data_IF_040624310584
#
_entry.id   IF_040624310584
#
_cell.length_a   1.000
_cell.length_b   1.000
_cell.length_c   1.000
_cell.angle_alpha   90.00
_cell.angle_beta   90.00
_cell.angle_gamma   90.00
#
_symmetry.space_group_name_H-M   'P 1'
#
loop_
_entity.id
_entity.type
_entity.pdbx_description
1 polymer ?
#
# COMPACT_ATOMS: atom_id res chain seq x y z
N UNK A 1 15.99 7.19 2.95
CA UNK A 1 15.52 8.43 2.45
C UNK A 1 14.59 8.74 1.60
N UNK A 2 14.96 8.09 0.09
CA UNK A 2 13.80 8.68 -0.91
C UNK A 2 12.46 7.45 -0.60
N UNK A 3 12.68 6.34 0.14
CA UNK A 3 11.20 5.89 0.70
C UNK A 3 10.31 6.83 1.19
N UNK A 4 11.19 7.33 2.37
CA UNK A 4 10.62 8.15 3.60
C UNK A 4 9.94 9.52 2.81
N UNK A 5 10.40 10.19 2.10
CA UNK A 5 9.54 11.06 1.51
C UNK A 5 8.69 10.93 0.31
N UNK A 6 8.92 9.46 -0.44
CA UNK A 6 7.93 8.81 -1.12
C UNK A 6 6.64 8.67 -0.67
N UNK A 7 6.42 8.09 0.89
CA UNK A 7 5.50 7.60 1.29
C UNK A 7 4.24 8.55 1.62
N UNK A 8 4.23 10.13 1.75
CA UNK A 8 3.29 10.92 1.92
C UNK A 8 3.14 11.75 0.37
N UNK A 9 3.60 11.16 -0.64
CA UNK A 9 3.31 12.13 -1.77
C UNK A 9 2.87 11.98 -2.78
N UNK A 10 2.04 11.99 -3.70
CA UNK A 10 0.67 12.07 -4.76
C UNK A 10 1.69 12.05 -6.11
N UNK A 11 3.18 12.44 -6.36
CA UNK A 11 3.59 13.24 -7.69
C UNK A 11 4.81 12.77 -6.89
N UNK A 12 5.68 12.32 -8.36
CA UNK A 12 7.36 12.02 -7.81
C UNK A 12 7.32 12.78 -9.47
N UNK A 13 8.37 13.64 -9.25
CA UNK A 13 9.26 14.28 -10.43
C UNK A 13 10.68 13.58 -10.68
N UNK A 14 11.04 13.48 -11.63
CA UNK A 14 12.45 12.54 -11.96
C UNK A 14 13.00 13.07 -13.21
N UNK A 15 14.18 13.23 -12.30
CA UNK A 15 15.08 14.72 -13.76
C UNK A 15 15.95 13.18 -14.07
N UNK A 16 16.40 13.90 -15.55
CA UNK A 16 16.98 13.38 -16.74
C UNK A 16 18.22 14.07 -16.84
N UNK A 17 19.33 14.07 -17.08
CA UNK A 17 19.96 14.85 -18.38
C UNK A 17 19.67 14.28 -19.84
N UNK A 18 19.54 15.33 -20.21
CA UNK A 18 18.68 14.94 -21.95
C UNK A 18 20.18 14.29 -22.72
N UNK A 19 21.60 14.94 -22.24
CA UNK A 19 22.77 13.70 -23.40
C UNK A 19 23.28 12.52 -22.42
N UNK A 20 22.39 12.17 -21.13
CA UNK A 20 22.70 10.77 -20.83
C UNK A 20 21.96 10.14 -20.74
N UNK A 21 20.69 10.30 -21.15
CA UNK A 21 19.36 9.59 -20.99
C UNK A 21 18.60 8.78 -19.54
N UNK A 22 18.14 7.66 -19.72
CA UNK A 22 18.12 7.20 -18.62
C UNK A 22 19.26 6.53 -18.20
N UNK A 23 18.96 6.56 -16.56
CA UNK A 23 20.36 6.25 -16.04
C UNK A 23 19.35 4.90 -15.48
N UNK A 24 20.08 4.22 -14.46
CA UNK A 24 19.85 2.88 -13.58
C UNK A 24 19.27 3.68 -12.46
N UNK A 25 19.91 4.77 -11.84
CA UNK A 25 19.52 5.43 -10.74
C UNK A 25 18.29 6.18 -10.81
N UNK A 26 17.47 6.85 -12.02
CA UNK A 26 16.61 6.93 -12.57
C UNK A 26 15.74 6.03 -12.46
N UNK A 27 15.73 5.28 -12.89
CA UNK A 27 15.10 3.71 -12.92
C UNK A 27 14.54 3.11 -11.49
N UNK A 28 15.37 3.04 -10.75
CA UNK A 28 15.52 2.47 -9.48
C UNK A 28 14.62 3.70 -8.49
N UNK A 29 14.89 4.99 -8.94
CA UNK A 29 13.95 5.94 -8.14
C UNK A 29 12.56 5.97 -8.77
N UNK A 30 11.87 5.78 -9.93
CA UNK A 30 10.84 5.38 -10.21
C UNK A 30 10.23 4.20 -9.98
N UNK A 31 10.98 3.36 -9.71
CA UNK A 31 10.56 2.02 -8.73
C UNK A 31 10.25 2.46 -7.68
N UNK A 32 10.73 2.62 -6.62
CA UNK A 32 10.61 3.00 -5.42
C UNK A 32 9.93 3.82 -5.57
N UNK A 33 9.55 4.63 -6.15
CA UNK A 33 7.92 5.52 -5.98
C UNK A 33 6.88 4.73 -6.71
N UNK A 34 6.90 4.15 -7.46
CA UNK A 34 6.04 3.89 -7.48
C UNK A 34 5.71 2.23 -7.05
N UNK A 35 6.73 1.49 -5.90
CA UNK A 35 6.30 0.79 -4.88
C UNK A 35 5.66 1.04 -3.74
N UNK A 36 5.79 2.76 -3.21
CA UNK A 36 5.73 3.57 -2.28
C UNK A 36 3.82 4.38 -2.99
N UNK A 37 3.70 3.67 -4.18
CA UNK A 37 2.07 4.30 -4.11
C UNK A 37 2.03 5.59 -5.02
N UNK A 38 3.09 5.97 -5.51
CA UNK A 38 3.00 6.96 -6.42
C UNK A 38 2.45 6.74 -7.99
N UNK A 39 1.41 7.35 -8.21
CA UNK A 39 1.04 7.08 -9.48
C UNK A 39 1.20 7.68 -10.35
N UNK A 40 1.67 8.91 -10.43
CA UNK A 40 1.87 10.56 -11.29
C UNK A 40 3.63 10.44 -11.16
N UNK A 41 3.57 10.37 -12.48
CA UNK A 41 5.37 11.03 -12.46
C UNK A 41 5.21 12.01 -13.33
N UNK A 42 6.37 12.72 -13.44
CA UNK A 42 6.82 13.72 -14.05
C UNK A 42 8.29 13.54 -14.59
N UNK A 43 8.29 13.65 -15.89
CA UNK A 43 9.45 12.94 -16.03
C UNK A 43 10.04 14.34 -16.85
N UNK A 44 11.39 15.38 -16.06
CA UNK A 44 11.92 16.77 -16.28
C UNK A 44 13.29 16.59 -17.20
N UNK A 45 13.08 15.73 -18.21
CA UNK A 45 14.27 16.10 -19.09
C UNK A 45 15.03 16.96 -19.69
N UNK A 46 16.09 17.14 -18.24
CA UNK A 46 16.81 18.52 -18.37
C UNK A 46 18.40 18.58 -18.68
N UNK A 47 18.79 19.87 -19.02
CA UNK A 47 19.54 20.36 -19.81
C UNK A 47 19.30 20.11 -21.28
N UNK A 48 18.32 20.36 -21.89
CA UNK A 48 17.63 20.69 -23.10
C UNK A 48 18.82 21.35 -24.28
N UNK A 49 19.36 22.50 -23.50
CA UNK A 49 19.92 23.24 -24.38
C UNK A 49 21.75 22.86 -24.64
N UNK A 50 22.02 22.46 -23.33
CA UNK A 50 23.19 21.47 -24.06
C UNK A 50 22.97 19.64 -25.06
N UNK A 51 21.56 19.65 -25.63
CA UNK A 51 20.96 19.15 -26.46
C UNK A 51 20.76 19.51 -27.71
N UNK A 52 20.86 21.09 -27.82
CA UNK A 52 20.46 21.42 -29.14
C UNK A 52 18.84 21.79 -29.47
N UNK A 53 18.24 22.17 -28.28
CA UNK A 53 16.71 21.36 -28.12
C UNK A 53 16.40 20.61 -29.06
N UNK A 54 16.87 19.15 -29.12
CA UNK A 54 16.78 18.39 -29.91
C UNK A 54 15.06 17.47 -29.56
N UNK A 55 14.11 17.82 -30.49
CA UNK A 55 12.87 16.91 -30.37
C UNK A 55 13.21 15.16 -30.37
N UNK A 56 13.78 15.27 -31.24
CA UNK A 56 14.14 13.51 -31.34
C UNK A 56 14.80 12.99 -30.15
N UNK A 57 15.78 13.63 -29.46
CA UNK A 57 16.67 13.14 -28.12
C UNK A 57 15.54 13.01 -26.82
N UNK A 58 14.57 14.01 -26.84
CA UNK A 58 13.17 14.35 -25.76
C UNK A 58 12.42 13.28 -26.23
N UNK A 59 11.81 12.69 -27.66
CA UNK A 59 11.17 11.82 -27.46
C UNK A 59 11.48 10.18 -27.75
N UNK A 60 12.91 10.12 -27.58
CA UNK A 60 13.09 8.92 -27.40
C UNK A 60 13.31 8.66 -25.86
N UNK A 61 13.76 9.72 -25.31
CA UNK A 61 13.98 9.23 -23.83
C UNK A 61 12.48 9.54 -22.50
N UNK A 62 11.72 9.97 -23.27
CA UNK A 62 10.78 10.29 -22.84
C UNK A 62 9.41 9.55 -23.64
N UNK A 63 9.95 8.05 -24.89
CA UNK A 63 8.80 6.81 -24.55
C UNK A 63 9.53 5.90 -24.21
N UNK A 64 10.78 5.72 -23.80
CA UNK A 64 11.33 4.53 -23.83
C UNK A 64 11.27 4.64 -21.00
N UNK A 65 10.87 6.13 -21.15
CA UNK A 65 10.42 6.00 -19.90
C UNK A 65 9.24 5.72 -19.58
N UNK A 66 8.13 6.56 -20.45
CA UNK A 66 6.81 5.56 -20.58
C UNK A 66 6.73 4.20 -20.73
N UNK A 67 7.33 3.52 -21.24
CA UNK A 67 7.29 2.30 -21.69
C UNK A 67 7.53 1.40 -20.01
N UNK A 68 8.72 1.78 -19.36
CA UNK A 68 9.12 1.71 -18.12
C UNK A 68 8.53 2.00 -16.82
N UNK A 69 7.73 3.36 -17.43
CA UNK A 69 6.98 3.27 -16.20
C UNK A 69 5.19 2.22 -15.89
N UNK A 70 4.62 2.04 -17.62
CA UNK A 70 3.96 1.47 -17.57
C UNK A 70 3.77 -0.20 -17.07
N UNK A 71 5.39 -0.71 -17.56
CA UNK A 71 5.90 -1.72 -16.54
C UNK A 71 5.45 -2.22 -14.79
N UNK A 72 5.67 -0.63 -14.43
CA UNK A 72 5.57 -0.49 -12.52
C UNK A 72 4.15 -0.42 -12.63
N UNK A 73 3.13 -0.22 -13.72
CA UNK A 73 1.72 0.05 -13.32
C UNK A 73 1.73 1.38 -13.45
N UNK A 74 2.33 2.53 -13.55
CA UNK A 74 1.98 3.99 -14.01
C UNK A 74 1.53 4.25 -14.58
N UNK A 75 0.81 4.84 -15.09
CA UNK A 75 0.13 5.53 -16.49
C UNK A 75 0.10 6.71 -16.71
N UNK A 76 0.36 7.59 -15.51
CA UNK A 76 -0.11 9.12 -15.69
C UNK A 76 1.28 9.93 -15.91
N UNK A 77 2.35 9.74 -16.60
CA UNK A 77 3.58 10.20 -16.98
C UNK A 77 3.83 11.56 -18.22
N UNK A 78 3.70 12.25 -17.17
CA UNK A 78 3.86 14.13 -18.08
C UNK A 78 5.65 14.13 -18.04
N UNK A 79 6.15 14.04 -19.72
CA UNK A 79 7.31 14.11 -20.15
C UNK A 79 7.71 15.41 -20.58
N UNK A 80 8.65 16.78 -19.83
CA UNK A 80 8.75 17.87 -19.88
C UNK A 80 10.13 17.91 -20.45
N UNK A 81 10.33 18.54 -21.00
CA UNK A 81 11.79 19.27 -21.87
C UNK A 81 12.04 20.35 -21.53
N UNK A 82 13.38 20.60 -20.69
CA UNK A 82 12.94 22.13 -20.00
C UNK A 82 14.83 22.43 -20.02
N UNK A 83 15.32 23.33 -19.64
CA UNK A 83 16.49 24.05 -19.03
C UNK A 83 16.37 24.25 -17.31
N UNK A 84 16.94 24.17 -16.46
CA UNK A 84 16.96 24.86 -15.30
C UNK A 84 17.69 25.55 -15.14
N UNK A 85 18.77 25.99 -15.89
CA UNK A 85 19.61 26.96 -15.67
C UNK A 85 19.29 28.02 -16.80
N UNK A 86 18.56 28.28 -17.81
CA UNK A 86 17.99 29.07 -18.57
C UNK A 86 16.66 29.13 -17.84
N UNK A 87 15.59 28.38 -17.67
CA UNK A 87 14.86 28.95 -17.25
C UNK A 87 13.27 28.65 -18.29
N UNK A 88 13.57 27.72 -19.43
CA UNK A 88 12.55 27.18 -20.13
C UNK A 88 11.91 26.20 -19.59
N UNK A 89 10.44 25.76 -20.20
CA UNK A 89 9.56 25.18 -19.20
C UNK A 89 9.92 24.72 -17.98
N UNK A 90 10.30 25.64 -17.14
CA UNK A 90 10.43 25.43 -15.46
C UNK A 90 9.20 25.94 -14.92
N UNK A 91 9.21 27.19 -15.85
CA UNK A 91 7.98 28.55 -14.51
C UNK A 91 7.37 29.16 -15.98
N UNK A 92 8.75 29.47 -17.28
CA UNK A 92 8.01 30.16 -18.13
C UNK A 92 8.23 28.87 -19.33
N UNK A 93 7.25 29.61 -20.56
CA UNK A 93 7.17 28.94 -21.70
C UNK A 93 8.52 28.67 -22.26
N UNK A 94 9.06 27.48 -22.70
CA UNK A 94 10.05 27.45 -24.08
C UNK A 94 9.83 27.65 -25.12
N UNK A 95 8.80 28.49 -25.40
CA UNK A 95 8.35 28.14 -27.18
C UNK A 95 9.49 28.96 -28.10
N UNK A 96 10.04 29.60 -27.43
CA UNK A 96 11.34 30.45 -28.66
C UNK A 96 12.11 29.59 -28.79
N UNK A 97 12.49 28.70 -27.91
CA UNK A 97 13.55 27.64 -28.36
C UNK A 97 12.98 26.16 -28.46
N UNK A 98 12.10 25.50 -28.13
CA UNK A 98 11.01 24.56 -28.48
C UNK A 98 9.77 24.82 -29.06
N UNK A 99 9.90 25.36 -30.68
CA UNK A 99 8.53 25.73 -30.92
C UNK A 99 7.53 24.29 -31.02
N UNK A 100 8.46 22.96 -31.21
CA UNK A 100 7.59 21.87 -31.11
C UNK A 100 7.38 20.92 -29.89
N UNK A 101 7.09 21.94 -29.03
CA UNK A 101 6.90 21.54 -27.74
C UNK A 101 5.53 21.91 -27.01
N UNK A 102 4.41 21.52 -27.28
CA UNK A 102 3.01 22.47 -26.92
C UNK A 102 3.05 21.96 -25.68
N UNK A 103 3.42 20.76 -24.76
CA UNK A 103 3.06 20.53 -23.50
C UNK A 103 2.88 21.95 -22.31
N UNK A 104 2.75 21.34 -21.11
CA UNK A 104 2.52 22.43 -20.39
C UNK A 104 4.34 22.31 -19.70
N UNK A 105 4.22 23.57 -18.89
CA UNK A 105 5.85 23.64 -17.86
C UNK A 105 5.30 22.56 -16.55
N UNK A 106 6.61 22.50 -16.13
CA UNK A 106 7.12 21.93 -14.84
C UNK A 106 6.23 22.50 -13.66
N UNK A 107 6.02 24.01 -13.47
CA UNK A 107 4.85 24.51 -12.57
C UNK A 107 3.26 24.29 -12.96
N UNK A 108 3.23 24.53 -13.69
CA UNK A 108 1.85 24.06 -14.10
C UNK A 108 1.15 23.04 -14.06
N UNK A 109 2.13 21.85 -14.32
CA UNK A 109 1.89 20.48 -14.13
C UNK A 109 2.00 19.96 -12.84
N UNK A 110 2.42 20.68 -11.88
CA UNK A 110 2.90 21.01 -10.30
C UNK A 110 1.12 21.45 -9.92
N UNK A 111 0.62 22.86 -10.39
CA UNK A 111 -0.42 23.20 -10.12
C UNK A 111 -1.50 22.69 -10.51
N UNK A 112 -1.99 21.87 -11.38
CA UNK A 112 -2.65 21.39 -12.08
C UNK A 112 -2.37 19.19 -11.15
N UNK A 113 -1.35 19.20 -11.09
CA UNK A 113 -1.49 17.67 -10.21
C UNK A 113 -2.77 17.23 -9.42
N UNK A 114 -3.10 15.93 -9.84
CA UNK A 114 -4.21 15.66 -9.07
C UNK A 114 -3.86 14.99 -7.74
N UNK A 115 -4.45 15.74 -6.45
CA UNK A 115 -4.31 14.52 -4.79
C UNK A 115 -5.13 13.51 -5.14
N UNK A 116 -4.25 12.46 -4.94
CA UNK A 116 -5.53 11.11 -4.22
C UNK A 116 -6.42 12.16 -3.84
N UNK A 117 -7.83 11.19 -3.92
CA UNK A 117 -8.58 11.48 -2.54
C UNK A 117 -8.82 10.33 -1.64
N UNK A 118 -8.80 10.98 -0.49
CA UNK A 118 -8.67 10.33 0.89
C UNK A 118 -10.06 9.23 0.81
N UNK A 119 -11.03 9.64 -0.11
CA UNK A 119 -12.10 8.42 -0.05
C UNK A 119 -12.35 7.96 -0.01
N UNK A 120 -11.87 6.62 0.81
CA UNK A 120 -11.83 5.33 0.71
C UNK A 120 -13.21 4.46 0.96
N UNK A 121 -13.32 3.58 0.80
CA UNK A 121 -14.51 2.53 0.67
C UNK A 121 -15.45 2.28 1.68
N UNK A 122 -15.21 2.99 2.91
CA UNK A 122 -16.02 3.48 3.84
C UNK A 122 -15.02 3.86 5.05
N UNK A 123 -15.97 4.51 6.12
CA UNK A 123 -15.69 5.59 7.02
C UNK A 123 -14.44 4.45 8.04
N UNK A 124 -13.28 4.75 8.68
CA UNK A 124 -12.03 4.54 9.55
C UNK A 124 -12.00 5.64 10.42
N UNK A 125 -12.09 4.93 12.07
CA UNK A 125 -11.54 5.91 12.51
C UNK A 125 -10.64 5.00 13.58
N UNK A 126 -9.13 5.09 13.34
CA UNK A 126 -8.15 4.40 14.26
C UNK A 126 -8.36 5.24 15.83
N UNK A 127 -8.54 4.66 16.53
CA UNK A 127 -9.05 5.40 18.64
C UNK A 127 -7.77 5.88 18.72
N UNK A 128 -7.30 6.83 18.55
CA UNK A 128 -5.83 7.13 19.47
C UNK A 128 -6.15 7.57 21.01
N UNK A 129 -7.55 7.95 21.69
CA UNK A 129 -7.74 8.45 23.17
C UNK A 129 -9.25 8.09 22.66
N UNK A 130 -9.71 7.48 24.23
CA UNK A 130 -10.83 7.64 25.10
C UNK A 130 -10.66 8.87 26.03
N UNK A 131 -11.98 10.03 26.06
CA UNK A 131 -12.08 10.89 26.61
C UNK A 131 -12.80 10.72 27.84
N UNK A 132 -13.31 10.84 28.79
CA UNK A 132 -13.98 10.62 30.00
C UNK A 132 -14.14 11.85 30.80
N UNK A 133 -14.42 12.90 30.45
CA UNK A 133 -14.60 14.14 31.56
C UNK A 133 -15.54 14.02 32.83
N UNK A 134 -16.35 13.14 32.53
CA UNK A 134 -17.65 12.65 33.62
C UNK A 134 -18.07 11.56 33.82
N UNK A 135 -18.50 11.04 34.35
CA UNK A 135 -19.32 9.81 34.21
C UNK A 135 -20.83 9.59 32.78
N UNK A 136 -21.08 10.36 32.58
CA UNK A 136 -22.06 10.57 31.84
C UNK A 136 -21.70 10.51 29.99
N UNK A 137 -20.13 11.31 29.99
CA UNK A 137 -19.75 11.50 28.79
C UNK A 137 -18.52 10.48 28.42
N UNK A 138 -18.84 9.84 27.56
CA UNK A 138 -17.46 8.81 26.59
C UNK A 138 -17.55 9.38 25.25
N UNK A 139 -16.60 9.34 25.15
CA UNK A 139 -16.22 10.32 23.37
C UNK A 139 -14.98 9.20 23.12
N UNK A 140 -14.57 8.99 21.60
CA UNK A 140 -13.53 8.29 21.11
C UNK A 140 -13.20 9.15 20.49
N UNK A 141 -11.65 9.79 20.52
CA UNK A 141 -10.71 10.69 19.85
C UNK A 141 -10.10 10.16 19.36
N UNK A 142 -9.64 10.17 17.66
CA UNK A 142 -9.38 10.24 16.79
C UNK A 142 -9.11 11.12 15.57
N UNK A 143 -8.40 10.76 14.20
CA UNK A 143 -8.40 11.59 13.10
C UNK A 143 -8.97 10.37 12.65
N UNK A 144 -10.15 11.19 11.39
CA UNK A 144 -10.60 10.38 10.24
C UNK A 144 -10.19 9.35 9.01
N UNK A 145 -9.20 8.47 9.06
CA UNK A 145 -8.24 8.09 8.44
C UNK A 145 -9.13 7.84 7.01
N UNK A 146 -10.37 7.50 6.61
CA UNK A 146 -11.07 7.38 5.39
C UNK A 146 -12.66 7.62 5.32
N UNK A 147 -13.36 7.94 4.41
CA UNK A 147 -14.61 7.59 4.48
C UNK A 147 -15.40 9.19 5.14
N UNK A 148 -16.12 8.63 5.58
CA UNK A 148 -17.43 9.94 6.12
C UNK A 148 -17.74 9.50 6.67
N UNK A 149 -18.42 9.90 7.66
CA UNK A 149 -19.24 9.69 9.05
C UNK A 149 -20.11 10.72 9.40
N UNK A 150 -21.82 10.59 9.62
CA UNK A 150 -22.83 11.26 10.15
C UNK A 150 -23.51 10.74 12.16
N UNK A 151 -23.90 11.61 12.63
CA UNK A 151 -24.69 10.98 13.21
C UNK A 151 -25.88 10.50 12.62
N UNK A 152 -26.21 9.38 13.61
CA UNK A 152 -27.35 8.17 12.76
C UNK A 152 -26.52 7.14 12.14
N UNK A 153 -25.49 7.14 12.05
CA UNK A 153 -24.91 6.37 11.03
C UNK A 153 -24.57 4.78 12.30
N UNK A 154 -24.69 3.70 11.44
CA UNK A 154 -24.36 2.48 12.56
C UNK A 154 -22.56 1.93 11.40
N UNK A 155 -21.88 2.09 12.72
CA UNK A 155 -20.27 1.64 13.17
C UNK A 155 -20.35 0.33 13.63
N UNK A 156 -19.17 -0.30 13.73
CA UNK A 156 -18.60 -1.83 14.27
C UNK A 156 -17.13 -1.26 14.85
N UNK A 157 -16.91 -1.94 15.70
CA UNK A 157 -15.39 -1.54 16.53
C UNK A 157 -14.57 -2.71 16.41
N UNK A 158 -13.90 -2.78 15.89
CA UNK A 158 -12.84 -3.60 15.69
C UNK A 158 -11.54 -3.54 16.52
N UNK A 159 -10.65 -4.79 17.16
CA UNK A 159 -11.28 -6.23 17.01
C UNK A 159 -12.37 -6.75 17.68
N UNK A 160 -13.22 -6.37 18.06
CA UNK A 160 -13.99 -7.12 19.17
C UNK A 160 -15.56 -7.25 18.31
N UNK A 161 -15.81 -6.76 16.83
CA UNK A 161 -16.99 -6.79 16.30
C UNK A 161 -18.22 -6.09 17.05
N UNK A 162 -18.50 -5.43 17.75
CA UNK A 162 -19.36 -4.95 18.52
C UNK A 162 -20.22 -3.80 18.03
N UNK A 163 -21.12 -4.14 17.50
CA UNK A 163 -22.17 -2.52 16.56
C UNK A 163 -22.24 -1.29 17.81
N UNK A 164 -22.25 -0.55 16.94
CA UNK A 164 -23.12 0.70 17.47
C UNK A 164 -23.66 1.42 16.68
N UNK A 165 -24.32 2.43 17.54
CA UNK A 165 -24.59 3.42 15.90
C UNK A 165 -23.98 4.82 16.56
N UNK A 166 -23.46 5.88 16.13
CA UNK A 166 -22.80 7.44 16.04
C UNK A 166 -24.12 8.33 16.76
N UNK A 167 -23.86 8.87 17.96
CA UNK A 167 -25.20 9.61 18.41
C UNK A 167 -24.29 11.39 18.47
N UNK A 168 -23.05 11.57 18.27
CA UNK A 168 -22.70 12.87 18.02
C UNK A 168 -21.22 12.98 17.51
N UNK A 169 -20.70 14.20 16.85
CA UNK A 169 -19.61 14.39 15.99
C UNK A 169 -18.79 15.52 16.99
N UNK A 170 -18.13 15.45 17.69
CA UNK A 170 -17.22 16.80 18.48
C UNK A 170 -16.24 16.86 17.91
N UNK A 171 -15.88 18.33 17.86
CA UNK A 171 -14.79 19.29 17.68
C UNK A 171 -14.38 20.36 18.43
N UNK A 172 -13.34 20.62 18.12
CA UNK A 172 -12.77 21.28 19.45
C UNK A 172 -13.72 22.77 19.23
N UNK A 173 -14.39 23.37 18.22
CA UNK A 173 -15.55 24.67 18.59
C UNK A 173 -16.89 24.31 18.56
N UNK A 174 -16.80 22.96 18.20
CA UNK A 174 -19.00 22.55 17.52
C UNK A 174 -19.08 21.38 17.53
N UNK A 175 -20.38 21.01 17.56
CA UNK A 175 -20.22 19.71 17.22
C UNK A 175 -20.78 19.73 15.81
N UNK A 176 -20.13 18.46 14.82
CA UNK A 176 -20.97 18.60 13.51
C UNK A 176 -21.70 17.53 13.31
N UNK A 177 -22.38 17.98 12.18
CA UNK A 177 -22.94 17.24 11.54
C UNK A 177 -22.49 16.17 10.70
N UNK A 178 -21.17 16.02 10.45
CA UNK A 178 -20.79 15.33 9.59
C UNK A 178 -19.16 15.71 10.17
N UNK A 179 -18.44 13.99 9.81
CA UNK A 179 -17.07 14.58 9.62
C UNK A 179 -15.98 13.67 8.49
N UNK A 180 -15.36 13.91 7.56
CA UNK A 180 -14.32 13.62 6.75
C UNK A 180 -13.26 13.40 7.21
N UNK A 181 -12.66 12.06 6.02
CA UNK A 181 -10.98 11.76 6.05
C UNK A 181 -10.02 13.32 6.46
N UNK A 182 -9.44 13.14 7.59
CA UNK A 182 -8.56 14.56 7.68
C UNK A 182 -9.14 14.68 8.93
N UNK A 183 -10.24 15.38 9.42
CA UNK A 183 -11.32 16.11 9.88
C UNK A 183 -10.46 15.01 11.63
N UNK A 184 -10.13 15.83 12.53
CA UNK A 184 -9.56 15.34 14.21
C UNK A 184 -11.43 15.43 15.00
N UNK A 185 -11.32 14.15 15.40
CA UNK A 185 -13.16 14.21 15.80
C UNK A 185 -12.92 13.57 16.98
N UNK A 186 -13.88 13.77 17.94
CA UNK A 186 -14.21 12.85 18.86
C UNK A 186 -15.85 12.34 18.64
N UNK A 187 -15.82 10.89 18.40
CA UNK A 187 -16.58 10.65 18.22
C UNK A 187 -17.81 10.06 19.39
N UNK A 188 -18.96 10.04 19.53
CA UNK A 188 -19.94 10.10 20.74
C UNK A 188 -21.14 8.97 20.25
N UNK A 189 -20.57 8.02 20.59
CA UNK A 189 -21.71 6.38 20.61
C UNK A 189 -22.65 6.46 21.25
N UNK A 190 -24.05 5.97 20.98
CA UNK A 190 -25.35 5.39 21.29
C UNK A 190 -24.99 4.63 22.36
N UNK A 191 -24.49 4.06 22.88
CA UNK A 191 -23.84 3.07 24.06
C UNK A 191 -22.85 3.21 24.52
N UNK A 192 -22.35 2.49 25.62
CA UNK A 192 -21.21 2.43 26.15
C UNK A 192 -20.33 0.97 25.68
N UNK A 193 -19.63 1.39 24.75
CA UNK A 193 -18.64 -0.03 24.16
C UNK A 193 -17.31 0.19 25.17
N UNK A 194 -16.79 -1.23 24.74
CA UNK A 194 -15.30 -1.25 25.55
C UNK A 194 -14.30 -1.05 24.24
N UNK A 195 -13.57 -0.08 24.33
CA UNK A 195 -12.70 0.80 23.36
C UNK A 195 -11.87 1.02 23.68
N UNK A 196 -10.53 0.62 23.29
CA UNK A 196 -9.19 1.04 23.55
C UNK A 196 -8.59 1.82 22.74
N UNK A 197 -7.39 2.33 23.30
CA UNK A 197 -6.31 2.84 22.46
C UNK A 197 -5.71 1.89 20.92
N UNK A 198 -6.07 1.97 19.71
CA UNK A 198 -5.75 1.26 19.00
C UNK A 198 -6.56 0.66 18.06
N UNK A 199 -7.82 0.38 18.76
CA UNK A 199 -9.03 0.00 18.56
C UNK A 199 -9.45 0.80 16.80
N UNK A 200 -10.51 -0.10 16.24
CA UNK A 200 -11.06 0.93 15.28
C UNK A 200 -11.98 0.99 15.11
N UNK A 201 -12.99 2.20 14.77
CA UNK A 201 -14.18 2.26 14.31
C UNK A 201 -14.38 2.28 12.92
N UNK A 202 -15.39 1.26 12.57
CA UNK A 202 -15.26 1.19 11.22
C UNK A 202 -17.17 1.76 10.69
N UNK A 203 -17.04 1.97 9.19
CA UNK A 203 -18.28 1.60 8.68
C UNK A 203 -18.68 0.06 8.58
N UNK A 204 -20.05 -0.14 9.39
CA UNK A 204 -20.48 -1.63 9.38
C UNK A 204 -20.50 -2.52 7.85
N UNK A 205 -21.21 -1.92 6.85
CA UNK A 205 -20.82 -2.26 5.44
C UNK A 205 -19.85 -2.48 4.76
N UNK A 206 -18.68 -1.70 5.43
CA UNK A 206 -17.62 -1.89 4.58
C UNK A 206 -16.27 -2.12 5.47
N UNK A 207 -16.59 -3.23 6.30
CA UNK A 207 -15.16 -3.67 7.47
C UNK A 207 -13.83 -3.27 6.49
N UNK A 208 -12.95 -2.95 7.06
CA UNK A 208 -11.23 -3.62 6.82
C UNK A 208 -11.16 -5.18 7.10
N UNK A 209 -9.96 -5.90 6.71
CA UNK A 209 -9.81 -6.78 7.06
C UNK A 209 -9.19 -7.09 8.17
N UNK A 210 -8.97 -8.12 9.02
CA UNK A 210 -9.19 -8.74 10.23
C UNK A 210 -7.99 -10.14 10.47
N UNK A 211 -7.12 -9.86 10.51
CA UNK A 211 -6.31 -11.59 10.96
C UNK A 211 -5.04 -11.85 11.31
N UNK A 212 -4.11 -12.97 11.70
CA UNK A 212 -3.30 -12.93 12.14
C UNK A 212 -1.85 -13.16 11.26
N UNK A 213 -2.74 -13.38 9.52
CA UNK A 213 -1.17 -13.61 8.52
C UNK A 213 -1.71 -12.32 7.02
N UNK A 214 -0.82 -11.54 7.03
CA UNK A 214 -0.92 -10.42 6.15
C UNK A 214 0.59 -10.06 4.91
N UNK A 215 0.23 -10.36 4.22
CA UNK A 215 0.68 -10.36 2.88
C UNK A 215 1.16 -8.69 2.74
N UNK A 216 2.20 -8.19 2.74
CA UNK A 216 3.34 -6.83 2.59
C UNK A 216 3.99 -6.44 1.95
N UNK A 217 4.62 -5.43 1.03
CA UNK A 217 5.71 -4.99 0.72
C UNK A 217 6.59 -4.10 2.13
N UNK A 218 7.69 -4.46 2.00
CA UNK A 218 8.61 -3.85 3.18
C UNK A 218 9.66 -3.15 2.41
N UNK A 219 10.02 -1.86 2.74
CA UNK A 219 11.70 -1.80 2.91
C UNK A 219 12.52 -1.33 4.02
N UNK A 220 13.48 -2.27 3.87
CA UNK A 220 14.15 -2.55 5.10
C UNK A 220 15.13 -1.11 5.30
N UNK A 221 15.35 -0.54 6.63
CA UNK A 221 16.00 -0.04 7.05
C UNK A 221 17.55 0.22 7.95
N UNK A 222 17.42 -0.73 8.66
CA UNK A 222 18.01 -1.24 9.70
C UNK A 222 19.16 -1.90 8.87
N UNK A 223 20.74 -1.17 9.54
CA UNK A 223 21.86 -2.12 9.27
C UNK A 223 22.14 -3.73 8.86
N UNK A 224 21.59 -4.14 10.02
CA UNK A 224 21.44 -5.90 9.76
C UNK A 224 20.47 -6.31 8.79
N UNK A 225 19.57 -5.29 8.60
CA UNK A 225 18.52 -5.55 7.58
C UNK A 225 17.34 -6.29 8.63
N UNK A 226 16.46 -7.15 8.40
CA UNK A 226 15.01 -7.73 8.97
C UNK A 226 15.48 -9.24 9.12
N UNK A 227 15.94 -9.30 10.60
CA UNK A 227 15.90 -10.70 11.18
C UNK A 227 14.96 -12.24 10.90
N UNK A 228 15.23 -12.80 9.85
CA UNK A 228 14.39 -13.97 10.22
C UNK A 228 13.67 -14.36 12.07
N UNK A 229 12.46 -14.68 12.06
CA UNK A 229 11.86 -14.97 13.40
C UNK A 229 11.86 -14.20 14.26
N UNK A 230 12.58 -12.84 14.59
CA UNK A 230 12.85 -12.26 15.42
C UNK A 230 11.07 -10.97 15.62
N UNK A 231 11.21 -10.82 16.89
CA UNK A 231 9.78 -10.65 17.10
C UNK A 231 10.36 -9.03 16.99
N UNK A 232 8.75 -8.19 16.23
CA UNK A 232 9.34 -6.70 16.37
C UNK A 232 8.03 -5.89 16.82
N UNK A 233 8.09 -4.81 17.29
CA UNK A 233 6.88 -4.07 17.29
C UNK A 233 6.13 -3.65 15.96
N UNK A 234 5.10 -3.66 15.39
CA UNK A 234 4.34 -3.26 14.11
C UNK A 234 3.56 -1.93 14.93
N UNK A 235 3.83 -0.93 14.31
CA UNK A 235 2.72 0.18 14.23
C UNK A 235 2.09 0.91 13.17
N UNK A 236 0.89 0.68 13.24
CA UNK A 236 -0.42 1.05 12.44
C UNK A 236 -1.07 1.96 13.19
N UNK A 237 -1.29 3.45 12.11
CA UNK A 237 -1.78 4.51 13.00
C UNK A 237 -1.70 4.64 14.28
N UNK A 238 -2.83 4.18 15.39
CA UNK A 238 -2.84 4.36 16.66
C UNK A 238 -2.49 3.18 17.27
N UNK A 239 -2.86 2.05 16.36
CA UNK A 239 -2.23 0.47 16.81
C UNK A 239 -0.91 -0.20 16.60
N UNK A 240 0.06 -0.72 18.32
CA UNK A 240 0.95 -1.11 18.48
C UNK A 240 0.40 -2.73 18.81
N UNK A 241 0.92 -3.50 17.58
CA UNK A 241 0.92 -5.36 17.93
C UNK A 241 2.74 -5.79 17.53
N UNK A 242 2.71 -7.04 18.38
CA UNK A 242 3.84 -8.16 18.29
C UNK A 242 3.65 -9.24 16.70
N UNK A 243 4.67 -8.98 16.08
CA UNK A 243 4.23 -9.20 14.80
C UNK A 243 5.94 -10.01 14.33
N UNK A 244 5.75 -10.96 13.70
CA UNK A 244 7.20 -11.92 13.07
C UNK A 244 6.90 -11.19 11.67
N UNK A 245 8.13 -11.27 11.23
CA UNK A 245 8.46 -11.19 9.90
C UNK A 245 9.14 -12.61 8.69
N UNK A 246 8.50 -13.33 8.04
CA UNK A 246 8.48 -14.38 7.54
C UNK A 246 8.86 -13.50 5.21
N UNK A 247 10.00 -13.41 5.14
CA UNK A 247 10.62 -12.92 3.94
C UNK A 247 9.93 -14.17 2.98
N UNK A 248 9.89 -13.84 2.07
CA UNK A 248 9.52 -14.77 0.85
C UNK A 248 10.24 -14.58 -0.66
N UNK A 249 9.99 -13.25 -0.93
CA UNK A 249 10.87 -12.67 -2.21
C UNK A 249 11.19 -10.82 -1.53
N UNK A 250 12.38 -11.09 -2.38
CA UNK A 250 13.24 -9.59 -2.60
C UNK A 250 13.58 -9.11 -4.21
N UNK A 251 13.40 -7.14 -4.38
CA UNK A 251 13.53 -6.82 -5.68
C UNK A 251 15.24 -7.41 -5.51
N UNK A 252 15.72 -7.48 -6.62
CA UNK A 252 16.96 -7.38 -6.75
C UNK A 252 17.11 -6.05 -7.71
N UNK A 253 17.85 -5.06 -7.18
CA UNK A 253 18.42 -3.93 -8.13
C UNK A 253 18.85 -3.55 -9.52
N UNK A 254 19.67 -4.87 -9.69
CA UNK A 254 20.35 -4.75 -10.97
C UNK A 254 19.63 -5.40 -12.05
N UNK A 255 19.17 -6.47 -11.65
CA UNK A 255 18.07 -7.40 -12.79
C UNK A 255 16.35 -6.76 -12.27
N UNK A 256 16.41 -6.07 -11.64
CA UNK A 256 14.95 -5.52 -11.03
C UNK A 256 13.86 -6.49 -11.32
N UNK A 257 13.84 -7.73 -10.92
CA UNK A 257 13.58 -8.89 -10.77
C UNK A 257 13.20 -8.93 -9.34
N UNK A 258 11.89 -9.47 -9.18
CA UNK A 258 11.62 -10.20 -7.83
C UNK A 258 12.40 -11.86 -7.71
N UNK A 259 13.35 -11.62 -6.94
CA UNK A 259 13.88 -13.14 -6.44
C UNK A 259 13.59 -13.76 -4.89
N UNK A 260 13.23 -14.91 -5.16
CA UNK A 260 12.83 -15.73 -3.94
C UNK A 260 14.02 -15.19 -3.05
N UNK A 261 14.23 -14.91 -1.18
CA UNK A 261 14.74 -14.49 -0.43
C UNK A 261 13.99 -14.87 1.16
N UNK A 262 15.24 -15.39 1.47
CA UNK A 262 14.30 -15.47 3.16
C UNK A 262 14.46 -14.83 4.44
N UNK A 263 15.68 -13.86 3.85
CA UNK A 263 15.75 -12.64 4.85
C UNK A 263 15.80 -11.31 3.95
N UNK A 264 16.10 -10.17 4.66
CA UNK A 264 15.63 -9.29 3.88
C UNK A 264 16.94 -8.05 4.50
N UNK A 265 17.79 -7.63 3.55
CA UNK A 265 19.07 -6.90 3.42
C UNK A 265 18.44 -4.89 3.79
N UNK A 266 19.20 -4.51 4.12
CA UNK A 266 19.55 -3.00 4.36
C UNK A 266 19.01 -2.38 2.86
N UNK A 267 17.98 -1.51 3.02
CA UNK A 267 18.00 -0.63 1.80
C UNK A 267 16.95 -1.63 0.62
N UNK A 268 17.03 -2.96 1.09
CA UNK A 268 16.23 -3.99 0.18
C UNK A 268 14.77 -4.07 0.28
N UNK A 269 13.77 -3.67 -0.58
CA UNK A 269 12.23 -3.60 -0.56
C UNK A 269 12.15 -5.32 -0.93
N UNK A 270 11.18 -6.50 -0.37
CA UNK A 270 10.93 -7.30 -0.15
C UNK A 270 8.99 -7.44 0.31
N UNK A 271 8.66 -8.64 -0.21
CA UNK A 271 7.38 -9.43 -0.40
C UNK A 271 7.54 -9.95 1.15
N UNK A 272 7.10 -9.75 1.87
CA UNK A 272 6.97 -10.40 3.19
C UNK A 272 5.75 -10.84 3.76
N UNK A 273 5.28 -11.79 4.89
CA UNK A 273 4.23 -12.22 4.99
C UNK A 273 4.48 -11.71 7.12
N UNK A 274 3.02 -11.08 7.50
CA UNK A 274 3.28 -10.78 8.67
C UNK A 274 2.32 -11.85 9.47
N UNK A 275 2.89 -12.24 10.43
CA UNK A 275 2.72 -13.08 11.49
C UNK A 275 2.35 -12.23 12.45
N UNK A 276 1.05 -12.43 12.96
CA UNK A 276 0.51 -11.62 14.18
C UNK A 276 0.46 -12.43 15.43
N UNK A 277 0.54 -11.88 16.80
CA UNK A 277 -0.06 -12.73 17.90
C UNK A 277 -1.34 -12.41 18.55
N UNK A 278 -1.89 -11.15 18.05
CA UNK A 278 -3.06 -10.89 18.00
C UNK A 278 -4.23 -10.57 17.38
N UNK A 279 -5.36 -10.58 16.91
CA UNK A 279 -6.01 -10.40 15.68
C UNK A 279 -5.74 -8.81 15.18
N UNK A 280 -5.09 -8.18 13.61
CA UNK A 280 -4.77 -7.05 13.14
C UNK A 280 -5.79 -6.62 12.47
N UNK A 281 -5.51 -5.55 12.32
CA UNK A 281 -6.75 -4.78 11.76
C UNK A 281 -5.77 -3.94 10.54
N UNK A 282 -6.44 -4.41 9.63
CA UNK A 282 -5.69 -3.46 8.22
C UNK A 282 -6.63 -3.44 6.83
N UNK A 283 -6.84 -2.44 6.24
CA UNK A 283 -6.58 -2.19 4.67
C UNK A 283 -5.69 -2.41 4.47
N UNK A 284 -5.89 -2.80 2.62
CA UNK A 284 -5.03 -3.02 1.21
C UNK A 284 -4.15 -1.01 0.96
N UNK A 285 -2.93 -1.38 1.46
CA UNK A 285 -2.24 0.75 1.07
C UNK A 285 -3.05 1.06 -0.42
N UNK A 286 -3.50 0.08 -1.42
CA UNK A 286 -4.45 0.94 -2.48
C UNK A 286 -5.95 1.25 -1.79
N UNK A 287 -6.49 0.50 -0.98
CA UNK A 287 -7.71 0.89 -0.41
C UNK A 287 -7.68 2.16 0.43
N UNK A 288 -6.71 2.36 1.55
CA UNK A 288 -6.47 2.95 2.58
C UNK A 288 -5.12 3.26 2.92
N UNK A 289 -4.38 4.21 2.57
CA UNK A 289 -2.87 4.60 3.07
C UNK A 289 -3.12 4.88 4.49
N UNK A 290 -3.74 5.37 5.29
CA UNK A 290 -3.16 5.24 6.50
C UNK A 290 -3.41 4.25 7.39
N UNK A 291 -4.64 3.15 7.08
CA UNK A 291 -4.61 2.14 7.50
C UNK A 291 -3.59 1.04 6.71
N UNK A 292 -3.98 0.99 5.68
CA UNK A 292 -2.40 0.00 4.85
C UNK A 292 -0.93 0.45 5.02
N UNK A 293 -0.41 1.46 5.71
CA UNK A 293 0.58 1.37 6.56
C UNK A 293 1.24 1.10 7.48
N UNK A 294 2.30 0.82 7.62
CA UNK A 294 2.64 0.45 9.41
C UNK A 294 4.31 0.66 9.37
N UNK A 295 4.89 0.99 10.44
CA UNK A 295 6.44 0.73 10.86
C UNK A 295 6.60 -0.30 11.86
N UNK A 296 8.12 -0.71 11.30
CA UNK A 296 8.13 -2.01 12.60
C UNK A 296 9.55 -1.12 13.45
N UNK A 297 9.44 -1.13 14.60
CA UNK A 297 10.00 -1.22 15.43
C UNK A 297 10.84 -2.36 16.29
N UNK A 298 12.43 -2.05 16.52
CA UNK A 298 13.30 -3.16 17.15
C UNK A 298 12.42 -2.80 18.32
N UNK A 299 12.40 -4.30 19.37
CA UNK A 299 12.08 -3.91 20.99
C UNK A 299 13.43 -3.47 21.79
N UNK A 300 14.20 -4.15 21.49
CA UNK A 300 15.45 -3.73 22.19
C UNK A 300 16.05 -2.46 21.92
N UNK A 301 16.08 -1.63 20.80
CA UNK A 301 16.78 -0.70 20.41
C UNK A 301 15.46 0.54 20.10
N UNK A 302 14.05 -0.02 20.19
CA UNK A 302 13.58 0.85 20.07
C UNK A 302 13.08 2.26 18.68
N UNK A 303 14.77 1.69 17.67
CA UNK A 303 14.62 2.18 16.42
C UNK A 303 13.74 1.87 15.01
N UNK A 304 12.94 2.33 14.37
CA UNK A 304 12.27 2.00 13.49
C UNK A 304 13.37 1.39 12.53
N UNK A 305 12.71 0.38 12.14
CA UNK A 305 13.83 -0.81 11.47
C UNK A 305 13.33 -1.18 9.80
N UNK A 306 12.08 -0.65 9.54
CA UNK A 306 11.32 -0.52 8.17
C UNK A 306 10.12 0.13 8.16
N UNK A 307 9.93 0.51 6.94
CA UNK A 307 8.35 0.87 6.83
C UNK A 307 7.88 -0.35 5.60
N UNK A 308 6.45 -0.46 6.26
CA UNK A 308 5.80 -1.23 5.07
C UNK A 308 3.78 -1.09 4.95
N UNK A 309 3.94 -1.76 3.45
CA UNK A 309 2.49 -1.21 2.95
C UNK A 309 1.71 -2.44 2.93
N UNK A 310 0.54 -2.73 3.57
CA UNK A 310 -0.30 -4.03 3.19
C UNK A 310 -1.12 -4.54 2.02
N UNK A 311 -1.08 -5.37 1.33
CA UNK A 311 -1.11 -5.89 0.21
C UNK A 311 -2.70 -6.85 0.37
N UNK A 312 -2.89 -7.11 1.21
CA UNK A 312 -4.07 -7.65 1.66
C UNK A 312 -4.18 -9.22 2.89
N UNK A 313 -5.11 -9.55 3.14
CA UNK A 313 -5.11 -10.77 3.99
C UNK A 313 -4.08 -11.98 3.24
N UNK A 314 -3.52 -12.92 4.05
CA UNK A 314 -2.47 -13.85 3.11
C UNK A 314 -3.47 -14.42 2.83
N UNK A 315 -3.30 -15.20 1.39
CA UNK A 315 -3.87 -15.99 0.84
C UNK A 315 -3.51 -17.34 1.35
N UNK A 316 -3.99 -18.17 2.04
CA UNK A 316 -3.27 -19.44 2.38
C UNK A 316 -3.21 -20.34 0.89
N UNK A 317 -2.53 -19.53 0.00
CA UNK A 317 -1.98 -20.26 -1.47
C UNK A 317 -0.85 -21.33 -0.75
N UNK A 318 -1.25 -22.47 -0.76
CA UNK A 318 0.14 -23.12 0.32
C UNK A 318 1.23 -23.16 -0.52
N UNK A 319 2.46 -22.76 0.38
CA UNK A 319 3.58 -22.86 -0.17
C UNK A 319 3.92 -24.08 -0.58
N UNK A 320 4.81 -24.07 -2.10
CA UNK A 320 5.09 -25.28 -2.86
C UNK A 320 5.83 -25.95 -1.97
N UNK A 321 5.36 -27.20 -1.13
CA UNK A 321 6.28 -27.75 0.00
C UNK A 321 7.53 -28.52 -0.94
N UNK A 322 8.49 -28.23 -0.59
CA UNK A 322 9.58 -28.44 -1.24
C UNK A 322 9.97 -30.12 -0.20
N UNK A 323 9.43 -31.31 -0.53
CA UNK A 323 8.96 -32.61 0.19
C UNK A 323 8.16 -33.34 -0.78
N UNK A 324 8.48 -34.51 -0.83
CA UNK A 324 8.13 -35.30 -1.83
C UNK A 324 8.57 -34.84 -3.50
N UNK A 325 8.39 -35.91 -3.82
CA UNK A 325 8.91 -36.51 -5.64
C UNK A 325 7.44 -35.55 -6.56
N UNK A 326 6.51 -35.21 -5.96
CA UNK A 326 5.62 -34.41 -6.98
C UNK A 326 4.90 -33.06 -6.05
N UNK A 327 4.93 -32.63 -7.21
CA UNK A 327 4.74 -31.05 -6.92
C UNK A 327 2.99 -30.72 -6.81
N UNK A 328 2.17 -31.05 -5.44
CA UNK A 328 1.10 -30.77 -5.97
C UNK A 328 0.32 -29.49 -4.91
N UNK A 329 -0.09 -28.46 -6.09
CA UNK A 329 -1.06 -27.41 -5.94
C UNK A 329 -2.55 -27.55 -5.42
N UNK A 330 -2.95 -27.41 -4.17
CA UNK A 330 -4.24 -27.27 -4.13
C UNK A 330 -4.32 -25.42 -4.28
N UNK A 331 -5.57 -25.43 -4.72
CA UNK A 331 -6.37 -24.32 -5.33
C UNK A 331 -7.83 -24.62 -4.81
N UNK A 332 -7.84 -23.64 -3.61
CA UNK A 332 -9.71 -23.20 -3.46
C UNK A 332 -10.26 -22.12 -3.85
N UNK A 333 -11.25 -22.30 -4.72
CA UNK A 333 -11.86 -21.27 -5.76
C UNK A 333 -13.13 -21.26 -5.13
N UNK A 334 -13.67 -20.25 -5.07
CA UNK A 334 -15.23 -20.28 -4.90
C UNK A 334 -15.95 -20.86 -6.31
N UNK A 335 -17.28 -21.17 -6.17
CA UNK A 335 -18.01 -22.18 -7.25
C UNK A 335 -17.93 -21.60 -8.32
N UNK A 336 -18.37 -20.27 -8.70
CA UNK A 336 -18.45 -19.52 -9.69
C UNK A 336 -17.23 -19.27 -10.48
N UNK A 337 -16.22 -19.48 -10.01
CA UNK A 337 -14.53 -19.43 -10.29
C UNK A 337 -14.02 -20.87 -10.43
N UNK A 338 -14.06 -21.74 -9.95
CA UNK A 338 -13.95 -22.78 -10.07
C UNK A 338 -14.96 -23.73 -12.13
N UNK A 339 -16.10 -23.22 -11.09
CA UNK A 339 -16.74 -23.98 -12.74
C UNK A 339 -16.50 -23.37 -14.25
N UNK A 340 -15.91 -21.83 -14.27
CA UNK A 340 -15.22 -21.20 -15.26
C UNK A 340 -13.97 -22.11 -15.69
N UNK A 341 -12.70 -22.20 -14.54
CA UNK A 341 -12.14 -22.81 -14.89
C UNK A 341 -11.88 -23.97 -15.27
N UNK A 342 -12.66 -25.00 -14.45
CA UNK A 342 -13.24 -26.34 -15.48
C UNK A 342 -13.47 -26.43 -16.71
N UNK A 343 -14.35 -25.20 -16.99
CA UNK A 343 -15.07 -25.20 -18.61
C UNK A 343 -13.90 -24.59 -19.35
N UNK A 344 -12.85 -24.86 -19.08
CA UNK A 344 -11.61 -23.57 -19.82
C UNK A 344 -11.02 -25.17 -20.57
N UNK A 345 -10.35 -24.50 -21.61
CA UNK A 345 -9.11 -25.34 -22.75
C UNK A 345 -8.44 -25.44 -22.18
N UNK A 346 -7.89 -24.51 -21.17
CA UNK A 346 -6.87 -24.89 -20.03
C UNK A 346 -6.74 -26.42 -18.64
N UNK A 347 -7.97 -26.07 -18.42
CA UNK A 347 -8.65 -27.36 -18.07
C UNK A 347 -8.49 -28.44 -18.30
N UNK A 348 -8.75 -28.40 -19.43
CA UNK A 348 -8.95 -29.60 -20.37
C UNK A 348 -7.73 -30.39 -20.68
N UNK A 349 -6.22 -29.36 -20.66
CA UNK A 349 -5.39 -29.54 -21.01
C UNK A 349 -4.80 -30.45 -19.73
N UNK A 350 -5.40 -30.52 -18.78
CA UNK A 350 -4.58 -30.87 -17.71
C UNK A 350 -5.18 -31.35 -16.65
N UNK A 351 -6.68 -31.98 -17.05
CA UNK A 351 -7.66 -32.61 -16.77
C UNK A 351 -7.34 -34.36 -15.77
N UNK A 352 -6.29 -35.10 -16.92
CA UNK A 352 -5.90 -35.74 -15.89
C UNK A 352 -4.93 -35.88 -14.88
N UNK A 353 -4.54 -34.92 -14.86
CA UNK A 353 -3.65 -34.40 -14.05
C UNK A 353 -3.91 -33.92 -12.43
N UNK A 354 -5.43 -33.70 -12.58
CA UNK A 354 -6.62 -32.54 -11.08
C UNK A 354 -7.49 -33.67 -10.70
N UNK A 355 -7.40 -33.50 -9.43
CA UNK A 355 -8.40 -34.19 -8.60
C UNK A 355 -9.17 -32.67 -8.09
N UNK A 356 -10.41 -32.93 -8.45
CA UNK A 356 -11.57 -31.99 -8.28
C UNK A 356 -12.85 -32.44 -6.67
N UNK A 357 -12.03 -31.92 -5.72
CA UNK A 357 -13.25 -32.32 -4.73
C UNK A 357 -14.12 -31.27 -4.27
N UNK A 358 -15.12 -31.23 -4.02
CA UNK A 358 -16.41 -30.23 -3.20
C UNK A 358 -16.50 -30.68 -2.08
N UNK A 359 -15.57 -29.48 -1.27
CA UNK A 359 -16.02 -29.63 0.31
C UNK A 359 -16.01 -28.17 0.48
N UNK A 360 -16.39 -28.76 1.96
CA UNK A 360 -17.11 -27.50 2.47
C UNK A 360 -16.02 -26.80 3.45
N UNK A 361 -16.48 -26.08 4.12
CA UNK A 361 -15.42 -25.24 5.20
C UNK A 361 -14.83 -25.22 6.26
N UNK A 362 -15.71 -26.54 6.93
CA UNK A 362 -15.35 -27.18 8.02
C UNK A 362 -14.70 -28.20 7.86
N UNK A 363 -14.66 -28.91 6.48
CA UNK A 363 -14.04 -30.09 6.18
C UNK A 363 -12.70 -29.81 5.35
N UNK A 364 -12.72 -28.79 4.82
CA UNK A 364 -11.27 -28.16 4.24
C UNK A 364 -9.85 -28.05 5.05
N UNK A 365 -10.66 -27.69 6.27
CA UNK A 365 -9.01 -27.54 7.66
C UNK A 365 -8.88 -28.86 7.65
N UNK A 366 -9.26 -30.29 8.16
CA UNK A 366 -8.86 -31.41 8.46
C UNK A 366 -8.21 -31.89 6.82
N UNK A 367 -8.46 -31.77 5.73
CA UNK A 367 -7.32 -31.70 4.53
C UNK A 367 -5.83 -30.98 4.37
N UNK A 368 -5.63 -30.26 5.16
CA UNK A 368 -4.57 -29.47 5.99
C UNK A 368 -3.53 -30.07 6.66
N UNK A 369 -4.68 -30.70 7.95
CA UNK A 369 -4.16 -31.67 8.87
C UNK A 369 -3.50 -32.73 8.48
N UNK A 370 -4.32 -33.74 7.56
CA UNK A 370 -4.06 -35.16 7.09
C UNK A 370 -2.42 -34.96 6.13
N UNK A 371 -1.75 -33.68 5.83
CA UNK A 371 -0.29 -33.48 5.22
C UNK A 371 0.91 -34.29 6.22
N UNK A 372 0.41 -35.19 6.80
CA UNK A 372 1.71 -35.99 7.65
C UNK A 372 2.05 -37.03 7.49
N UNK A 373 0.59 -37.51 7.58
CA UNK A 373 0.66 -39.11 7.15
C UNK A 373 0.72 -39.86 5.38
N UNK A 374 1.16 -40.29 5.19
CA UNK A 374 1.52 -41.18 3.97
C UNK A 374 2.12 -40.27 2.93
#
# INVERSE_FOLDING_TARGET
NMATGASTADLAVLLVDARAGLLEQTLRHASIAALMGIHQFVLAVNKIDLASYSREIFEQIAAEFREYALSLGVRAVTAIPMSALKGENVVHDGKAEMPWYDGPTLLETLELATVRSAQTVGFRMPVQRVCRPDESFRGYQGTVAGGAVKPGDSVVILPSGTPANVSKIVTYDLVRNAAVAGDAITLVLDRQVDVARGDMIASIDARPATGLHFDATLISLAQDGITPGKRYWLKSASRRQRVTVETFSAIDWKTRRWNEADALAVNTIGKVRLHFEETAIFDSYEANRDTGAFILIDPDTHNTVAGGMIQGRASDVSRIGKGSNERVVLLALPPEVAEKLIGSDFFASIRDDVEVRQTTRDQLAGLFDDGKED
#
